data_IF_401601122147
#
_entry.id   IF_401601122147
#
_cell.length_a   1.000
_cell.length_b   1.000
_cell.length_c   1.000
_cell.angle_alpha   90.00
_cell.angle_beta   90.00
_cell.angle_gamma   90.00
#
_symmetry.space_group_name_H-M   'P 1'
#
loop_
_entity.id
_entity.type
_entity.pdbx_description
1 polymer ?
#
# COMPACT_ATOMS: atom_id res chain seq x y z
N UNK A 1 0.92 0.90 11.17
CA UNK A 1 -0.56 1.28 10.73
C UNK A 1 -0.36 2.91 10.11
N UNK A 2 0.23 4.05 10.73
CA UNK A 2 0.14 5.75 9.96
C UNK A 2 0.91 5.93 8.49
N UNK A 3 2.33 4.65 8.27
CA UNK A 3 2.06 4.53 6.95
C UNK A 3 1.09 4.32 6.23
N UNK A 4 -0.05 3.21 6.68
CA UNK A 4 -0.88 2.77 5.40
C UNK A 4 -1.99 3.75 5.44
N UNK A 5 -2.10 4.81 6.20
CA UNK A 5 -3.05 5.88 6.33
C UNK A 5 -2.61 6.59 5.51
N UNK A 6 -1.23 6.90 5.20
CA UNK A 6 -0.99 7.80 4.32
C UNK A 6 -1.20 7.60 3.35
N UNK A 7 -0.41 6.18 2.72
CA UNK A 7 -0.64 5.41 1.34
C UNK A 7 -2.30 5.71 0.73
N UNK A 8 -2.67 5.52 1.80
CA UNK A 8 -4.48 5.34 1.36
C UNK A 8 -5.20 6.51 0.81
N UNK A 9 -4.62 7.84 2.03
CA UNK A 9 -5.16 9.23 1.74
C UNK A 9 -4.79 9.78 -0.03
N UNK A 10 -3.18 9.83 0.07
CA UNK A 10 -2.84 9.69 -1.20
C UNK A 10 -3.20 9.03 -2.64
N UNK A 11 -3.81 7.66 -2.35
CA UNK A 11 -4.10 7.25 -3.25
C UNK A 11 -5.74 7.37 -3.84
N UNK A 12 -6.48 8.04 -2.36
CA UNK A 12 -7.55 8.40 -2.78
C UNK A 12 -7.67 9.91 -3.79
N UNK A 13 -6.85 10.59 -3.12
CA UNK A 13 -6.29 11.69 -3.39
C UNK A 13 -6.01 11.78 -5.33
N UNK A 14 -5.48 11.00 -5.35
CA UNK A 14 -5.10 10.55 -7.19
C UNK A 14 -5.97 9.59 -7.25
N UNK A 15 -7.43 9.61 -7.00
CA UNK A 15 -8.62 8.91 -7.67
C UNK A 15 -8.16 7.20 -8.36
N UNK A 16 -6.74 7.02 -8.12
CA UNK A 16 -6.39 5.48 -8.50
C UNK A 16 -6.73 4.35 -7.65
N UNK A 17 -7.96 3.90 -8.82
CA UNK A 17 -7.88 2.39 -7.52
C UNK A 17 -7.48 1.26 -8.64
N UNK A 18 -5.87 1.40 -9.15
CA UNK A 18 -5.43 0.35 -10.11
C UNK A 18 -5.00 -0.94 -8.70
N UNK A 19 -6.25 -2.22 -9.19
CA UNK A 19 -6.02 -3.09 -9.02
C UNK A 19 -4.43 -3.94 -7.89
N UNK A 20 -3.29 -3.82 -8.96
CA UNK A 20 -1.96 -3.74 -9.03
C UNK A 20 -1.49 -3.01 -7.63
N UNK A 21 -2.01 -2.19 -7.27
CA UNK A 21 -1.24 -1.35 -6.48
C UNK A 21 -2.34 -1.93 -4.97
N UNK A 22 -3.57 -1.77 -5.21
CA UNK A 22 -4.72 -2.48 -4.08
C UNK A 22 -4.18 -3.48 -3.45
N UNK A 23 -3.74 -4.39 -4.14
CA UNK A 23 -3.62 -5.83 -4.01
C UNK A 23 -2.12 -6.56 -2.97
N UNK A 24 -1.11 -5.46 -3.15
CA UNK A 24 -0.41 -5.48 -2.26
C UNK A 24 -0.51 -4.97 -0.98
N UNK A 25 -1.36 -3.80 -0.89
CA UNK A 25 -1.83 -3.25 0.19
C UNK A 25 -2.48 -4.25 1.18
N UNK A 26 -3.72 -4.40 0.62
CA UNK A 26 -4.73 -5.86 1.35
C UNK A 26 -3.83 -6.70 2.00
N UNK A 27 -2.53 -7.74 1.00
CA UNK A 27 -1.59 -8.51 1.93
C UNK A 27 -0.69 -7.57 2.95
N UNK A 28 -0.38 -6.13 3.32
CA UNK A 28 0.70 -6.04 4.14
C UNK A 28 -0.57 -5.30 4.97
N UNK A 29 -1.87 -5.28 5.23
CA UNK A 29 -2.52 -5.25 5.92
C UNK A 29 -3.80 -6.64 6.68
N UNK A 30 -3.15 -7.51 5.88
CA UNK A 30 -3.30 -9.13 6.99
C UNK A 30 -3.00 -9.35 8.20
N UNK A 31 -1.39 -8.60 8.59
CA UNK A 31 -1.26 -9.53 9.99
C UNK A 31 -1.96 -8.22 11.05
N UNK A 32 -2.75 -6.94 9.95
CA UNK A 32 -3.29 -6.03 11.49
C UNK A 32 -4.42 -6.82 11.47
N UNK A 33 -5.58 -7.03 9.92
CA UNK A 33 -6.50 -6.89 10.11
C UNK A 33 -7.18 -7.77 9.49
N UNK A 34 -6.90 -9.54 9.64
CA UNK A 34 -7.30 -10.48 8.99
C UNK A 34 -8.62 -11.01 8.16
N UNK A 35 -9.78 -10.26 9.08
CA UNK A 35 -11.16 -10.58 8.48
C UNK A 35 -11.16 -9.11 7.28
N UNK A 36 -10.80 -8.24 7.70
CA UNK A 36 -10.98 -7.00 7.00
C UNK A 36 -10.32 -6.92 5.27
N UNK A 37 -8.94 -7.72 5.36
CA UNK A 37 -7.93 -7.88 4.40
C UNK A 37 -8.69 -9.10 3.57
N UNK A 38 -9.16 -10.10 4.23
CA UNK A 38 -9.83 -11.21 3.16
C UNK A 38 -10.65 -10.62 3.08
N UNK A 39 -11.90 -10.10 3.00
CA UNK A 39 -13.04 -9.65 2.26
C UNK A 39 -12.68 -8.51 1.04
N UNK A 40 -11.53 -8.00 1.54
CA UNK A 40 -11.12 -6.96 0.46
C UNK A 40 -10.44 -7.51 -0.86
N UNK A 41 -9.73 -8.82 -0.38
CA UNK A 41 -9.29 -9.52 -1.12
C UNK A 41 -10.24 -10.38 -2.16
N UNK A 42 -11.55 -10.48 -1.69
CA UNK A 42 -12.54 -11.19 -2.60
C UNK A 42 -13.45 -10.19 -3.46
N UNK A 43 -13.60 -9.05 -2.43
CA UNK A 43 -13.77 -8.02 -3.08
C UNK A 43 -12.86 -7.01 -4.58
N UNK A 44 -11.51 -7.69 -4.44
CA UNK A 44 -10.48 -7.42 -5.64
C UNK A 44 -11.00 -8.58 -6.82
N UNK A 45 -11.89 -9.18 -6.43
CA UNK A 45 -12.27 -10.92 -7.38
C UNK A 45 -10.85 -11.29 -7.28
N UNK A 46 -9.81 -11.45 -6.34
CA UNK A 46 -8.98 -12.87 -6.08
C UNK A 46 -9.73 -13.68 -5.60
N UNK A 47 -9.18 -15.25 -6.26
CA UNK A 47 -9.43 -16.37 -5.64
C UNK A 47 -8.67 -16.60 -4.84
N UNK A 48 -8.98 -17.55 -3.32
CA UNK A 48 -7.94 -17.96 -2.48
C UNK A 48 -7.96 -17.45 -0.86
N UNK A 49 -7.05 -17.26 -0.38
CA UNK A 49 -6.54 -16.61 1.07
C UNK A 49 -5.54 -15.36 1.08
N UNK A 50 -5.99 -14.01 1.94
CA UNK A 50 -4.80 -13.01 1.30
C UNK A 50 -3.99 -13.67 2.65
N UNK A 51 -3.68 -14.42 3.36
CA UNK A 51 -2.48 -15.13 4.16
C UNK A 51 -1.48 -16.24 3.00
N UNK A 52 -2.61 -16.79 1.86
CA UNK A 52 -1.62 -16.95 1.48
C UNK A 52 -0.89 -16.49 -0.36
N UNK A 53 -1.24 -15.14 -0.29
CA UNK A 53 -0.58 -14.41 -0.80
C UNK A 53 0.73 -14.06 -0.74
N UNK A 54 1.95 -14.01 -1.51
CA UNK A 54 3.07 -13.79 -1.49
C UNK A 54 3.53 -12.12 -1.06
N UNK A 55 3.93 -12.07 -0.34
CA UNK A 55 4.50 -10.65 0.45
C UNK A 55 5.02 -9.78 -0.98
N UNK A 56 4.64 -8.71 -1.07
CA UNK A 56 4.95 -7.81 -1.97
C UNK A 56 6.91 -7.54 -2.17
N UNK A 57 6.99 -7.99 -3.30
CA UNK A 57 8.28 -7.64 -3.62
C UNK A 57 9.11 -6.31 -3.65
N UNK A 58 10.56 -6.31 -2.82
CA UNK A 58 10.63 -5.06 -2.88
C UNK A 58 11.43 -5.00 -4.27
N UNK A 59 11.05 -3.33 -4.35
CA UNK A 59 11.59 -2.63 -5.93
C UNK A 59 12.41 -1.31 -5.88
N UNK A 60 13.77 -1.41 -5.95
CA UNK A 60 14.54 -0.13 -5.91
C UNK A 60 13.92 1.26 -6.21
N UNK A 61 13.34 0.44 -7.77
CA UNK A 61 13.49 1.79 -8.56
C UNK A 61 12.31 2.38 -8.41
N UNK A 62 11.24 2.07 -7.06
CA UNK A 62 10.38 2.96 -6.82
C UNK A 62 11.07 4.27 -5.30
N UNK A 63 11.89 4.14 -5.35
CA UNK A 63 12.78 4.76 -3.65
C UNK A 63 13.95 5.64 -4.33
N UNK A 64 13.85 5.97 -5.92
CA UNK A 64 15.10 6.70 -6.21
C UNK A 64 13.88 7.87 -6.81
N UNK A 65 14.01 8.77 -5.28
CA UNK A 65 14.00 10.21 -5.57
C UNK A 65 14.44 10.76 -6.69
N UNK A 66 14.22 11.94 -7.36
CA UNK A 66 14.91 13.41 -8.14
C UNK A 66 14.79 14.56 -7.53
N UNK A 67 13.84 14.59 -6.65
CA UNK A 67 13.66 16.25 -5.49
C UNK A 67 14.09 15.53 -4.56
N UNK A 68 15.00 16.54 -3.43
CA UNK A 68 15.18 16.29 -2.50
C UNK A 68 15.48 17.69 -1.40
N UNK A 69 14.31 17.78 -0.67
CA UNK A 69 13.84 19.31 0.32
C UNK A 69 15.15 19.25 1.14
N UNK A 70 15.97 20.02 0.99
CA UNK A 70 16.91 20.57 2.35
C UNK A 70 16.24 21.48 2.95
N UNK A 71 15.64 21.43 4.42
CA UNK A 71 14.91 22.54 5.17
C UNK A 71 16.56 23.37 5.75
N UNK A 72 16.40 24.56 5.10
CA UNK A 72 17.04 25.64 5.86
C UNK A 72 16.66 26.66 6.98
N UNK A 73 17.50 26.15 8.14
CA UNK A 73 16.48 26.82 9.25
C UNK A 73 17.81 28.62 9.44
N UNK A 74 17.24 29.57 9.82
CA UNK A 74 18.02 30.61 10.46
C UNK A 74 17.32 31.30 11.55
N UNK A 75 18.43 31.22 12.50
CA UNK A 75 18.17 32.20 13.65
C UNK A 75 17.28 33.15 13.87
#
# INVERSE_FOLDING_TARGET
VAAFMVCVNELSDLHTHNKAILEPLVVLLAPYAPHVAEELWHVLGNEGSVVNAPFPAWNASYLTESVKEYPVSIN
#
